data_IF_861030590549
#
_entry.id   IF_861030590549
#
_cell.length_a   1.000
_cell.length_b   1.000
_cell.length_c   1.000
_cell.angle_alpha   90.00
_cell.angle_beta   90.00
_cell.angle_gamma   90.00
#
_symmetry.space_group_name_H-M   'P 1'
#
loop_
_entity.id
_entity.type
_entity.pdbx_description
1 polymer ?
#
# COMPACT_ATOMS: atom_id res chain seq x y z
N UNK A 1 -17.67 44.45 8.13
CA UNK A 1 -18.14 43.48 6.73
C UNK A 1 -18.28 42.00 7.33
N UNK A 2 -19.56 41.03 7.48
CA UNK A 2 -19.64 40.37 8.23
C UNK A 2 -18.95 39.11 7.27
N UNK A 3 -18.09 37.90 7.12
CA UNK A 3 -17.90 36.92 6.61
C UNK A 3 -18.21 35.67 7.89
N UNK A 4 -19.41 35.61 6.97
CA UNK A 4 -19.95 33.77 7.96
C UNK A 4 -19.18 32.85 7.24
N UNK A 5 -18.69 32.34 8.26
CA UNK A 5 -18.52 30.50 8.22
C UNK A 5 -19.34 30.17 8.53
N UNK A 6 -19.87 29.57 7.72
CA UNK A 6 -21.35 28.26 7.30
C UNK A 6 -20.75 26.75 7.97
N UNK A 7 -20.99 26.50 8.93
CA UNK A 7 -20.08 24.84 9.20
C UNK A 7 -20.56 24.09 8.35
N UNK A 8 -20.29 23.63 8.07
CA UNK A 8 -20.65 22.56 7.00
C UNK A 8 -20.56 21.57 7.88
N UNK A 9 -22.07 20.86 7.67
CA UNK A 9 -22.41 20.02 8.58
C UNK A 9 -21.53 18.85 8.19
N UNK A 10 -20.92 17.56 9.27
CA UNK A 10 -20.34 16.94 9.21
C UNK A 10 -21.61 16.03 9.38
N UNK A 11 -22.31 15.43 8.46
CA UNK A 11 -23.39 14.50 8.77
C UNK A 11 -23.15 12.92 8.67
N UNK A 12 -23.59 12.93 9.70
CA UNK A 12 -23.11 11.35 9.74
C UNK A 12 -24.62 10.56 9.17
N UNK A 13 -23.95 9.77 8.26
CA UNK A 13 -24.70 8.87 7.22
C UNK A 13 -23.98 7.86 7.38
N UNK A 14 -24.46 6.91 7.95
CA UNK A 14 -23.78 5.43 7.84
C UNK A 14 -25.04 4.58 9.04
N UNK A 15 -25.94 4.40 8.28
CA UNK A 15 -27.29 3.54 9.26
C UNK A 15 -26.43 2.01 9.82
N UNK A 16 -27.07 1.84 11.01
CA UNK A 16 -26.30 0.25 11.51
C UNK A 16 -27.57 -0.75 11.06
N UNK A 17 -27.10 -0.91 9.79
CA UNK A 17 -28.12 -2.26 9.02
C UNK A 17 -27.45 -3.49 7.90
N UNK A 18 -26.56 -2.69 7.67
CA UNK A 18 -25.35 -3.38 6.50
C UNK A 18 -24.72 -4.71 7.41
N UNK A 19 -25.11 -5.84 7.18
CA UNK A 19 -24.68 -6.92 7.43
C UNK A 19 -22.60 -7.12 7.28
N UNK A 20 -22.06 -6.89 8.14
CA UNK A 20 -20.38 -6.50 8.00
C UNK A 20 -19.98 -6.88 7.03
N UNK A 21 -19.39 -7.10 5.87
CA UNK A 21 -19.16 -7.56 4.71
C UNK A 21 -17.79 -8.21 5.50
N UNK A 22 -17.92 -9.36 5.43
CA UNK A 22 -16.24 -9.68 6.16
C UNK A 22 -15.22 -10.38 4.72
N UNK A 23 -14.31 -9.71 4.53
CA UNK A 23 -13.44 -10.01 3.35
C UNK A 23 -12.57 -11.52 3.45
N UNK A 24 -11.93 -11.92 2.67
CA UNK A 24 -11.29 -13.41 2.95
C UNK A 24 -9.92 -12.98 3.41
N UNK A 25 -8.87 -13.85 4.27
CA UNK A 25 -7.81 -13.75 5.18
C UNK A 25 -6.72 -14.76 3.74
N UNK A 26 -5.89 -13.45 3.41
CA UNK A 26 -4.74 -14.42 2.73
C UNK A 26 -3.79 -15.44 3.33
N UNK A 27 -3.88 -16.34 2.60
CA UNK A 27 -2.47 -17.71 2.98
C UNK A 27 -1.42 -17.18 3.27
N UNK A 28 -0.75 -16.27 1.91
CA UNK A 28 0.38 -15.90 2.65
C UNK A 28 0.81 -14.81 3.27
N UNK A 29 0.96 -14.91 4.26
CA UNK A 29 1.17 -13.75 5.30
C UNK A 29 2.15 -13.39 4.98
N UNK A 30 3.15 -13.57 4.73
CA UNK A 30 5.10 -12.96 4.64
C UNK A 30 4.64 -11.67 3.66
N UNK A 31 3.87 -10.95 3.17
CA UNK A 31 3.55 -9.82 1.85
C UNK A 31 3.32 -8.44 2.39
N UNK A 32 3.17 -7.31 1.56
CA UNK A 32 3.08 -6.43 1.86
C UNK A 32 1.60 -6.30 2.06
N UNK A 33 0.58 -6.68 1.29
CA UNK A 33 -0.68 -6.38 1.49
C UNK A 33 -1.07 -7.39 2.49
N UNK A 34 -0.69 -8.03 3.12
CA UNK A 34 -1.22 -9.09 4.43
C UNK A 34 -0.73 -7.84 5.47
N UNK A 35 0.57 -7.33 5.63
CA UNK A 35 0.76 -6.32 6.35
C UNK A 35 -0.06 -4.79 6.38
N UNK A 36 -0.16 -4.50 5.04
CA UNK A 36 -1.62 -3.53 4.78
C UNK A 36 -2.63 -4.08 5.79
N UNK A 37 -3.21 -4.67 4.97
CA UNK A 37 -4.67 -5.46 5.49
C UNK A 37 -4.26 -5.92 7.61
N UNK A 38 -3.29 -5.90 7.88
CA UNK A 38 -3.20 -6.32 9.54
C UNK A 38 -3.30 -5.01 10.29
N UNK A 39 -2.71 -3.91 9.72
CA UNK A 39 -2.25 -2.66 9.73
C UNK A 39 -3.91 -1.97 10.36
N UNK A 40 -4.48 -2.05 8.90
CA UNK A 40 -6.33 -1.67 8.83
C UNK A 40 -6.89 -2.26 10.18
N UNK A 41 -6.81 -3.66 10.33
CA UNK A 41 -7.39 -4.44 11.26
C UNK A 41 -6.93 -3.67 12.63
N UNK A 42 -6.10 -3.51 13.19
CA UNK A 42 -5.57 -2.74 13.91
C UNK A 42 -6.21 -1.25 14.30
N UNK A 43 -7.06 -1.05 13.35
CA UNK A 43 -7.76 0.26 12.96
C UNK A 43 -6.92 1.26 13.11
N UNK A 44 -5.90 1.06 12.54
CA UNK A 44 -4.23 2.14 11.63
C UNK A 44 -5.39 2.90 10.17
N UNK A 45 -4.83 4.28 10.45
CA UNK A 45 -5.14 4.96 9.78
C UNK A 45 -3.48 4.70 8.51
N UNK A 46 -4.20 4.48 6.93
CA UNK A 46 -2.93 4.35 6.48
C UNK A 46 -2.71 5.32 5.47
N UNK A 47 -1.50 6.52 5.40
CA UNK A 47 -0.96 7.10 4.51
C UNK A 47 0.04 6.60 3.55
N UNK A 48 -0.32 6.83 2.10
CA UNK A 48 1.08 6.69 0.92
C UNK A 48 2.29 6.64 1.78
N UNK A 49 2.74 7.73 2.13
CA UNK A 49 4.05 8.25 3.07
C UNK A 49 4.12 7.30 4.24
N UNK A 50 2.95 6.87 4.92
CA UNK A 50 3.28 6.19 6.26
C UNK A 50 3.46 4.82 5.75
N UNK A 51 2.71 4.28 4.91
CA UNK A 51 3.24 2.80 4.42
C UNK A 51 4.92 2.91 3.73
N UNK A 52 5.62 3.82 3.29
CA UNK A 52 7.09 3.60 2.67
C UNK A 52 7.71 3.30 4.14
N UNK A 53 7.23 4.11 5.29
CA UNK A 53 7.83 4.15 6.75
C UNK A 53 7.79 2.89 7.31
N UNK A 54 7.12 2.32 7.01
CA UNK A 54 6.59 1.55 8.18
C UNK A 54 6.12 -0.49 7.72
N UNK A 55 5.72 -0.16 6.22
CA UNK A 55 5.58 -1.45 5.32
C UNK A 55 6.50 -1.50 4.48
N UNK A 56 7.57 -0.28 4.05
CA UNK A 56 8.53 -0.54 3.12
C UNK A 56 8.13 -0.44 1.57
N UNK A 57 6.83 -0.49 1.90
CA UNK A 57 6.01 -0.13 0.43
C UNK A 57 5.73 1.18 -0.12
N UNK A 58 6.41 1.79 -1.48
CA UNK A 58 5.46 3.06 -2.36
C UNK A 58 3.56 2.80 -2.85
N UNK A 59 3.78 1.38 -3.09
CA UNK A 59 2.13 0.86 -3.62
C UNK A 59 1.09 0.72 -2.83
N UNK A 60 1.00 1.61 -1.86
CA UNK A 60 -0.20 1.13 -1.07
C UNK A 60 -1.47 1.22 -1.76
N UNK A 61 -1.64 2.25 -2.52
CA UNK A 61 -2.86 2.54 -3.27
C UNK A 61 -3.44 0.73 -4.13
N UNK A 62 -2.18 0.52 -4.77
CA UNK A 62 -2.38 -0.82 -5.52
C UNK A 62 -2.30 -1.81 -4.86
N UNK A 63 -2.28 -2.30 -3.22
CA UNK A 63 -1.99 -3.12 -2.14
C UNK A 63 -3.73 -2.92 -1.95
N UNK A 64 -4.22 -1.72 -1.37
CA UNK A 64 -5.77 -1.60 -0.98
C UNK A 64 -6.80 -1.86 -2.11
N UNK A 65 -6.51 -1.41 -3.79
CA UNK A 65 -7.17 -1.83 -4.55
C UNK A 65 -7.21 -3.41 -4.83
N UNK A 66 -6.23 -4.13 -4.75
CA UNK A 66 -6.24 -5.72 -4.56
C UNK A 66 -7.37 -6.35 -2.99
N UNK A 67 -6.84 -5.78 -2.48
CA UNK A 67 -7.58 -6.09 -0.76
C UNK A 67 -9.11 -5.54 -1.19
N UNK A 68 -9.84 -4.86 -1.66
CA UNK A 68 -10.95 -4.60 -2.06
C UNK A 68 -11.89 -5.63 -3.09
N UNK A 69 -10.76 -5.50 -4.28
CA UNK A 69 -11.20 -6.66 -5.56
C UNK A 69 -11.10 -7.86 -5.71
N UNK A 70 -10.24 -8.25 -4.82
CA UNK A 70 -9.70 -9.52 -4.78
C UNK A 70 -10.23 -10.51 -3.71
N UNK A 71 -10.09 -9.70 -2.52
CA UNK A 71 -9.84 -10.24 -0.73
C UNK A 71 -11.63 -9.62 -0.57
N UNK A 72 -12.33 -8.82 -1.14
CA UNK A 72 -13.41 -8.05 -0.62
C UNK A 72 -13.63 -7.68 0.93
N UNK A 73 -12.44 -6.82 0.82
CA UNK A 73 -12.67 -6.22 2.16
C UNK A 73 -12.91 -4.68 2.31
N UNK A 74 -14.15 -4.67 3.03
CA UNK A 74 -14.65 -3.04 2.93
C UNK A 74 -13.60 -1.98 3.34
N UNK A 75 -12.79 -1.65 2.80
CA UNK A 75 -11.79 -0.40 3.31
C UNK A 75 -12.02 0.56 2.47
N UNK A 76 -12.17 1.67 3.44
CA UNK A 76 -12.42 3.25 2.76
C UNK A 76 -11.09 4.05 2.51
N UNK A 77 -11.58 5.20 1.65
CA UNK A 77 -10.69 6.15 1.38
C UNK A 77 -10.86 7.69 1.35
N UNK A 78 -10.13 8.32 1.84
CA UNK A 78 -10.56 9.78 2.01
C UNK A 78 -9.16 10.48 1.92
N UNK A 79 -9.53 11.09 0.94
CA UNK A 79 -8.80 12.72 0.69
C UNK A 79 -8.60 13.66 1.64
N UNK A 80 -7.16 13.62 1.83
CA UNK A 80 -6.98 14.41 3.33
C UNK A 80 -6.16 15.73 2.54
N UNK A 81 -5.98 16.76 2.95
CA UNK A 81 -5.29 17.81 2.19
C UNK A 81 -4.31 18.13 3.54
N UNK A 82 -3.01 18.39 3.17
CA UNK A 82 -1.61 18.21 3.75
C UNK A 82 -0.74 19.68 3.60
N UNK A 83 -0.62 20.10 4.83
CA UNK A 83 0.78 21.20 4.44
C UNK A 83 1.94 20.56 4.70
N UNK A 84 3.14 21.21 3.18
CA UNK A 84 4.03 21.13 3.12
C UNK A 84 4.55 21.97 3.32
N UNK A 85 6.29 21.18 3.53
CA UNK A 85 6.92 22.37 4.11
C UNK A 85 7.73 23.13 3.50
N UNK A 86 7.02 23.18 2.40
CA UNK A 86 8.07 24.06 1.11
C UNK A 86 6.87 25.20 1.28
N UNK A 87 5.39 24.90 1.94
CA UNK A 87 3.85 26.05 1.93
C UNK A 87 3.41 26.12 0.93
N UNK A 88 2.97 24.61 -0.03
CA UNK A 88 2.39 24.20 -0.83
C UNK A 88 1.17 23.15 0.14
N UNK A 89 0.04 23.41 -0.50
CA UNK A 89 -1.05 22.52 0.07
C UNK A 89 -0.85 21.00 -0.83
N UNK A 90 -0.80 20.07 -0.25
CA UNK A 90 -1.19 18.51 -1.00
C UNK A 90 -1.84 17.74 -0.58
N UNK A 91 -2.94 17.06 -1.62
CA UNK A 91 -3.91 15.96 -1.33
C UNK A 91 -3.33 14.75 -1.02
N UNK A 92 -3.58 13.99 0.22
CA UNK A 92 -2.94 13.04 0.50
C UNK A 92 -4.17 11.74 0.36
N UNK A 93 -4.37 10.49 -0.07
CA UNK A 93 -5.11 9.66 0.42
C UNK A 93 -4.69 8.72 1.53
N UNK A 94 -5.82 8.71 2.34
CA UNK A 94 -6.02 8.21 4.07
C UNK A 94 -6.74 6.75 3.78
N UNK A 95 -6.27 5.88 3.82
CA UNK A 95 -7.09 4.34 3.92
C UNK A 95 -7.38 3.89 5.29
N UNK A 96 -8.36 3.30 5.22
CA UNK A 96 -9.16 2.96 6.76
C UNK A 96 -9.92 1.49 6.89
N UNK A 97 -10.60 1.36 7.92
CA UNK A 97 -11.62 0.82 8.20
C UNK A 97 -12.86 0.86 9.53
N UNK A 98 -14.15 0.84 9.16
CA UNK A 98 -14.78 1.06 9.88
C UNK A 98 -14.71 0.18 11.17
N UNK A 99 -15.59 0.58 12.24
CA UNK A 99 -15.11 -0.45 13.44
C UNK A 99 -16.13 -1.51 13.48
N UNK A 100 -16.87 -1.44 12.77
CA UNK A 100 -17.77 -2.85 12.57
C UNK A 100 -17.15 -3.54 11.72
N UNK A 101 -16.88 -3.24 10.27
CA UNK A 101 -16.15 -4.12 10.07
C UNK A 101 -14.70 -4.97 10.63
N UNK A 102 -13.93 -3.96 11.57
CA UNK A 102 -12.86 -4.43 12.56
C UNK A 102 -13.45 -5.30 13.36
N UNK A 103 -14.62 -5.11 14.07
CA UNK A 103 -15.17 -6.06 15.02
C UNK A 103 -15.69 -7.43 14.72
N UNK A 104 -15.91 -7.23 13.37
CA UNK A 104 -16.35 -8.75 12.63
C UNK A 104 -15.47 -9.66 12.29
N UNK A 105 -14.29 -8.75 11.62
CA UNK A 105 -13.27 -9.57 11.27
C UNK A 105 -12.87 -10.07 12.77
N UNK A 106 -12.70 -9.35 13.67
CA UNK A 106 -12.21 -9.74 14.74
C UNK A 106 -13.08 -11.01 15.10
N UNK A 107 -14.02 -11.31 14.74
CA UNK A 107 -15.23 -12.42 15.41
C UNK A 107 -14.73 -13.59 14.17
N UNK A 108 -14.18 -13.16 13.33
CA UNK A 108 -13.21 -14.51 12.12
C UNK A 108 -12.09 -14.70 12.74
N UNK A 109 -11.31 -14.26 13.31
CA UNK A 109 -9.91 -15.08 13.67
C UNK A 109 -9.49 -13.58 13.24
N UNK A 110 -9.36 -12.83 12.99
CA UNK A 110 -8.32 -11.59 12.59
C UNK A 110 -6.57 -11.61 13.87
N UNK A 111 -7.06 -11.57 14.66
CA UNK A 111 -6.13 -11.46 16.00
C UNK A 111 -4.93 -12.68 15.63
N UNK A 112 -5.01 -13.62 15.24
CA UNK A 112 -4.39 -14.68 15.00
C UNK A 112 -3.70 -14.37 13.34
N UNK A 113 -4.42 -14.28 12.54
CA UNK A 113 -4.24 -13.40 11.12
C UNK A 113 -3.13 -12.07 11.49
N UNK A 114 -3.19 -11.36 12.58
CA UNK A 114 -2.58 -10.08 12.51
C UNK A 114 -1.43 -10.41 13.47
N UNK A 115 -1.06 -11.24 14.47
CA UNK A 115 0.06 -11.89 15.14
C UNK A 115 0.99 -12.42 14.48
N UNK A 116 0.78 -13.07 13.22
CA UNK A 116 1.23 -14.34 12.37
C UNK A 116 1.66 -13.46 11.62
N UNK A 117 1.20 -12.74 10.66
CA UNK A 117 1.34 -11.28 9.64
C UNK A 117 2.99 -11.08 9.79
N UNK A 118 2.99 -10.33 11.12
CA UNK A 118 4.12 -9.39 12.08
C UNK A 118 5.46 -10.21 12.23
N UNK A 119 5.17 -11.34 12.72
CA UNK A 119 5.96 -11.82 12.95
C UNK A 119 6.73 -12.56 11.48
N UNK A 120 5.98 -12.84 10.57
CA UNK A 120 6.29 -13.59 9.68
C UNK A 120 7.18 -11.97 8.95
N UNK A 121 6.95 -10.79 8.48
CA UNK A 121 7.56 -9.87 8.48
C UNK A 121 8.66 -9.39 9.03
N UNK A 122 8.27 -10.07 10.37
CA UNK A 122 9.35 -8.95 11.62
C UNK A 122 10.68 -10.18 10.90
N UNK A 123 10.33 -11.76 10.63
CA UNK A 123 11.38 -12.63 10.57
C UNK A 123 11.91 -12.47 8.58
N UNK A 124 11.42 -11.52 7.74
CA UNK A 124 11.59 -11.58 6.34
C UNK A 124 12.41 -9.98 6.76
N UNK A 125 12.24 -9.58 7.31
CA UNK A 125 13.09 -7.82 7.46
C UNK A 125 14.53 -8.48 8.00
N UNK A 126 14.97 -9.69 8.30
CA UNK A 126 16.06 -9.94 8.93
C UNK A 126 17.08 -10.67 7.76
N UNK A 127 16.47 -11.00 6.11
CA UNK A 127 16.62 -11.22 5.33
C UNK A 127 17.55 -9.80 4.36
N UNK A 128 17.15 -8.16 4.65
CA UNK A 128 17.24 -7.44 4.33
C UNK A 128 18.54 -7.63 3.64
N UNK A 129 19.36 -7.29 4.50
CA UNK A 129 21.06 -7.47 3.90
C UNK A 129 21.19 -8.03 2.80
N UNK A 130 20.65 -9.38 3.23
CA UNK A 130 21.10 -10.90 2.19
C UNK A 130 20.49 -9.93 0.56
N UNK A 131 19.47 -9.43 0.54
CA UNK A 131 18.67 -8.83 -0.37
C UNK A 131 18.96 -7.75 -0.95
N UNK A 132 20.18 -6.85 -0.61
CA UNK A 132 20.52 -5.60 -0.55
C UNK A 132 22.10 -5.83 -1.43
N UNK A 133 23.26 -7.15 -1.10
CA UNK A 133 23.69 -8.00 -1.94
C UNK A 133 23.60 -8.14 -3.11
N UNK A 134 22.74 -8.72 -2.97
CA UNK A 134 21.65 -9.12 -4.38
C UNK A 134 21.93 -8.33 -5.52
N UNK A 135 20.67 -7.19 -4.73
CA UNK A 135 20.89 -6.45 -5.45
C UNK A 135 21.61 -5.26 -6.36
N UNK A 136 22.59 -5.13 -5.26
CA UNK A 136 23.75 -5.01 -5.88
C UNK A 136 24.33 -5.48 -6.71
N UNK A 137 24.64 -6.82 -6.69
CA UNK A 137 25.15 -7.41 -7.57
C UNK A 137 24.86 -7.50 -9.26
N UNK A 138 23.11 -7.82 -8.90
CA UNK A 138 22.54 -7.67 -10.52
C UNK A 138 22.50 -6.48 -10.60
N UNK A 139 22.82 -4.86 -9.89
CA UNK A 139 22.67 -3.81 -10.86
C UNK A 139 24.22 -3.33 -11.64
N UNK A 140 24.98 -4.28 -10.76
CA UNK A 140 26.44 -4.52 -11.89
C UNK A 140 26.11 -5.14 -12.69
N UNK A 141 25.79 -6.05 -12.50
CA UNK A 141 25.75 -7.19 -13.80
C UNK A 141 24.83 -6.09 -14.95
N UNK A 142 23.97 -5.51 -14.60
CA UNK A 142 23.33 -4.98 -15.68
C UNK A 142 23.97 -4.13 -16.32
N UNK A 143 24.94 -2.96 -15.70
CA UNK A 143 25.52 -1.94 -15.25
C UNK A 143 26.55 -1.98 -16.55
N UNK A 144 27.04 -3.47 -16.37
CA UNK A 144 28.34 -4.01 -17.52
C UNK A 144 27.65 -4.96 -18.56
N UNK A 145 26.21 -5.31 -18.08
CA UNK A 145 25.62 -5.57 -19.50
C UNK A 145 25.15 -4.60 -20.73
N UNK A 146 24.41 -3.26 -20.08
CA UNK A 146 24.30 -2.09 -20.58
C UNK A 146 25.96 -1.35 -21.59
N UNK A 147 27.13 -1.42 -20.81
CA UNK A 147 28.62 -1.32 -21.30
C UNK A 147 28.73 -1.92 -22.28
N UNK A 148 28.33 -3.35 -22.19
CA UNK A 148 28.92 -4.09 -23.48
C UNK A 148 28.10 -3.92 -24.51
N UNK A 149 26.85 -3.53 -24.76
CA UNK A 149 25.46 -3.19 -25.87
C UNK A 149 26.58 -1.74 -26.35
N UNK A 150 27.18 -2.01 -27.62
CA UNK A 150 27.76 -1.37 -28.24
C UNK A 150 27.31 -0.08 -29.06
N UNK A 151 27.68 0.84 -28.84
CA UNK A 151 27.04 2.11 -28.76
C UNK A 151 26.55 2.11 -30.99
N UNK A 152 27.95 1.20 -31.51
CA UNK A 152 27.96 1.48 -32.78
C UNK A 152 27.48 0.23 -33.61
N UNK A 153 26.72 -0.84 -33.05
CA UNK A 153 25.50 -1.96 -33.13
C UNK A 153 23.93 -0.91 -33.54
N UNK A 154 24.27 -0.41 -34.60
CA UNK A 154 22.98 0.18 -35.29
C UNK A 154 21.98 -1.64 -35.86
N UNK A 155 20.84 -0.80 -35.82
CA UNK A 155 19.53 -2.24 -35.83
C UNK A 155 20.30 -2.37 -37.80
N UNK A 156 20.52 -3.68 -37.54
CA UNK A 156 20.18 -4.91 -38.30
C UNK A 156 19.30 -5.34 -39.34
N UNK A 157 18.73 -3.97 -39.70
CA UNK A 157 17.21 -4.01 -40.52
C UNK A 157 17.22 -2.47 -41.07
N UNK A 158 18.61 -1.82 -41.77
CA UNK A 158 18.45 -0.83 -42.19
C UNK A 158 19.23 -1.44 -43.81
N UNK A 159 18.52 -2.47 -44.28
CA UNK A 159 18.59 -2.82 -45.42
C UNK A 159 18.05 -3.25 -46.61
N UNK A 160 17.36 -2.37 -46.97
CA UNK A 160 15.99 -2.71 -48.05
C UNK A 160 15.59 -1.46 -48.66
N UNK A 161 16.17 -0.67 -49.30
CA UNK A 161 15.97 0.03 -50.57
C UNK A 161 16.66 0.22 -51.34
N UNK A 162 17.19 -0.50 -52.40
CA UNK A 162 17.31 -0.15 -54.27
C UNK A 162 16.46 -1.24 -55.18
#
# INVERSE_FOLDING_TARGET
MSSAHHPEKIEAAGAPGDTAIIGSFMARRNTVRAETLARLLNGERLTGLGAVAESSTTRLAAAVHVLRTKYGWPIEGQDLDVGCKDGRVSEVAVYFMTCESILAAFNAGASDFIKSVFEQRKARRKQAPKARREAERRNIARALARQRRNPWQGDFFQGGAA
#
